data_IF_442159505905
#
_entry.id   IF_442159505905
#
_cell.length_a   1.000
_cell.length_b   1.000
_cell.length_c   1.000
_cell.angle_alpha   90.00
_cell.angle_beta   90.00
_cell.angle_gamma   90.00
#
_symmetry.space_group_name_H-M   'P 1'
#
loop_
_entity.id
_entity.type
_entity.pdbx_description
1 polymer ?
#
# COMPACT_ATOMS: atom_id res chain seq x y z
N UNK A 1 -23.90 -21.58 -9.08
CA UNK A 1 -23.58 -20.18 -9.74
C UNK A 1 -24.66 -19.11 -9.59
N UNK A 2 -24.83 -17.76 -8.62
CA UNK A 2 -25.88 -17.63 -7.84
C UNK A 2 -26.48 -16.65 -9.81
N UNK A 3 -27.94 -17.08 -10.00
CA UNK A 3 -28.44 -16.71 -11.20
C UNK A 3 -28.67 -15.24 -11.10
N UNK A 4 -29.32 -14.88 -9.89
CA UNK A 4 -29.45 -13.22 -9.61
C UNK A 4 -27.63 -12.25 -10.21
N UNK A 5 -26.69 -12.79 -9.87
CA UNK A 5 -25.23 -12.22 -9.94
C UNK A 5 -25.47 -12.31 -11.63
N UNK A 6 -25.88 -13.27 -12.18
CA UNK A 6 -25.46 -13.43 -13.78
C UNK A 6 -26.69 -12.34 -14.59
N UNK A 7 -27.60 -12.28 -13.90
CA UNK A 7 -28.20 -11.42 -14.22
C UNK A 7 -28.14 -10.11 -14.41
N UNK A 8 -27.28 -9.41 -13.44
CA UNK A 8 -26.99 -7.93 -12.72
C UNK A 8 -25.86 -7.95 -13.99
N UNK A 9 -25.02 -8.49 -14.89
CA UNK A 9 -23.68 -9.06 -15.31
C UNK A 9 -24.06 -7.51 -16.53
N UNK A 10 -24.92 -8.07 -17.13
CA UNK A 10 -25.01 -6.82 -18.39
C UNK A 10 -25.52 -5.23 -17.40
N UNK A 11 -25.93 -5.16 -16.86
CA UNK A 11 -25.90 -3.59 -16.17
C UNK A 11 -24.72 -3.08 -15.19
N UNK A 12 -24.15 -4.05 -15.01
CA UNK A 12 -22.10 -3.99 -13.83
C UNK A 12 -21.88 -3.42 -15.27
N UNK A 13 -21.38 -4.24 -16.25
CA UNK A 13 -20.21 -4.29 -17.67
C UNK A 13 -20.41 -3.13 -18.45
N UNK A 14 -22.18 -2.94 -18.53
CA UNK A 14 -22.33 -1.77 -19.37
C UNK A 14 -22.26 -2.10 -20.53
N UNK A 15 -22.24 -3.18 -21.73
CA UNK A 15 -21.59 -3.60 -23.57
C UNK A 15 -22.74 -2.87 -24.11
N UNK A 16 -23.41 -2.42 -23.75
CA UNK A 16 -23.98 -0.89 -24.80
C UNK A 16 -23.57 -0.33 -24.98
N UNK A 17 -22.25 0.27 -24.11
CA UNK A 17 -21.93 1.49 -24.20
C UNK A 17 -20.14 1.38 -24.63
N UNK A 18 -19.79 1.76 -26.05
CA UNK A 18 -19.08 1.59 -27.60
C UNK A 18 -17.50 1.12 -26.78
N UNK A 19 -17.18 2.01 -25.45
CA UNK A 19 -15.70 1.38 -24.94
C UNK A 19 -15.52 0.41 -23.75
N UNK A 20 -16.93 -0.07 -23.11
CA UNK A 20 -16.76 -0.99 -22.49
C UNK A 20 -16.79 -2.24 -23.70
N UNK A 21 -17.91 -2.63 -24.58
CA UNK A 21 -18.00 -3.44 -25.70
C UNK A 21 -16.51 -3.69 -25.98
N UNK A 22 -15.94 -2.45 -26.75
CA UNK A 22 -14.60 -2.64 -26.79
C UNK A 22 -13.40 -3.23 -25.86
N UNK A 23 -13.11 -2.96 -24.49
CA UNK A 23 -13.11 -3.45 -23.76
C UNK A 23 -12.73 -4.80 -23.65
N UNK A 24 -14.48 -5.10 -23.38
CA UNK A 24 -14.67 -6.77 -23.61
C UNK A 24 -14.34 -7.67 -24.61
N UNK A 25 -14.31 -7.06 -25.27
CA UNK A 25 -14.18 -7.55 -26.81
C UNK A 25 -12.85 -7.71 -26.71
N UNK A 26 -11.77 -6.87 -26.64
CA UNK A 26 -10.17 -7.08 -27.10
C UNK A 26 -9.78 -7.67 -25.64
N UNK A 27 -10.47 -7.92 -24.39
CA UNK A 27 -10.36 -8.98 -23.19
C UNK A 27 -10.75 -10.78 -24.11
N UNK A 28 -11.39 -10.56 -24.55
CA UNK A 28 -12.24 -12.38 -25.14
C UNK A 28 -11.56 -12.53 -26.13
N UNK A 29 -11.00 -11.95 -27.00
CA UNK A 29 -10.26 -11.91 -28.00
C UNK A 29 -8.57 -11.59 -28.32
N UNK A 30 -8.44 -11.11 -26.81
CA UNK A 30 -6.88 -11.22 -26.83
C UNK A 30 -5.71 -13.01 -27.09
N UNK A 31 -4.84 -12.50 -27.82
CA UNK A 31 -4.49 -13.69 -28.17
C UNK A 31 -3.36 -13.99 -27.20
N UNK A 32 -3.48 -14.91 -26.09
CA UNK A 32 -2.52 -15.53 -25.36
C UNK A 32 -0.86 -14.96 -26.02
N UNK A 33 -0.37 -14.29 -26.18
CA UNK A 33 0.84 -13.48 -26.37
C UNK A 33 1.32 -14.73 -26.04
N UNK A 34 2.19 -15.59 -26.03
CA UNK A 34 3.32 -16.36 -26.08
C UNK A 34 4.82 -15.34 -25.99
N UNK A 35 4.75 -14.19 -26.89
CA UNK A 35 5.75 -13.25 -26.80
C UNK A 35 6.06 -12.71 -25.50
N UNK A 36 7.41 -13.24 -24.60
CA UNK A 36 8.28 -12.48 -24.01
C UNK A 36 8.48 -11.04 -24.24
N UNK A 37 7.55 -10.26 -24.28
CA UNK A 37 7.83 -8.49 -24.38
C UNK A 37 9.29 -8.20 -22.71
N UNK A 38 9.79 -7.30 -23.43
CA UNK A 38 11.22 -7.05 -22.78
C UNK A 38 10.30 -6.08 -21.16
N UNK A 39 11.38 -6.12 -20.09
CA UNK A 39 10.90 -6.23 -18.82
C UNK A 39 10.26 -4.51 -18.84
N UNK A 40 10.97 -3.83 -19.49
CA UNK A 40 11.08 -2.14 -19.83
C UNK A 40 9.64 -1.98 -20.21
N UNK A 41 9.17 -2.33 -21.32
CA UNK A 41 8.12 -2.19 -22.00
C UNK A 41 6.92 -2.35 -20.71
N UNK A 42 6.85 -3.11 -19.72
CA UNK A 42 5.75 -3.63 -19.19
C UNK A 42 5.66 -2.58 -17.66
N UNK A 43 7.30 -2.32 -17.56
CA UNK A 43 7.39 -1.17 -16.53
C UNK A 43 7.31 0.51 -17.19
N UNK A 44 7.32 0.47 -18.23
CA UNK A 44 6.74 1.96 -19.08
C UNK A 44 4.93 1.67 -19.09
N UNK A 45 4.77 0.80 -19.50
CA UNK A 45 3.13 0.48 -19.74
C UNK A 45 2.27 0.62 -18.91
N UNK A 46 2.93 0.14 -17.01
CA UNK A 46 2.53 0.27 -15.70
C UNK A 46 2.57 1.19 -15.36
N UNK A 47 3.37 2.40 -15.60
CA UNK A 47 3.80 3.76 -15.41
C UNK A 47 2.97 4.86 -16.42
N UNK A 48 2.76 4.11 -17.34
CA UNK A 48 1.81 5.23 -17.98
C UNK A 48 1.20 5.15 -17.23
N UNK A 49 -0.16 3.77 -17.34
CA UNK A 49 -1.44 3.68 -16.70
C UNK A 49 -1.65 4.16 -15.18
N UNK A 50 -0.50 4.27 -14.26
CA UNK A 50 -0.02 5.16 -12.96
C UNK A 50 -0.30 6.55 -13.74
N UNK A 51 0.38 7.50 -14.12
CA UNK A 51 0.02 8.83 -15.06
C UNK A 51 -0.86 9.07 -15.34
N UNK A 52 -2.08 7.86 -15.96
CA UNK A 52 -3.29 8.17 -15.90
C UNK A 52 -3.91 8.56 -15.11
N UNK A 53 -3.92 7.32 -14.08
CA UNK A 53 -4.63 7.33 -13.28
C UNK A 53 -4.34 8.55 -12.09
N UNK A 54 -3.36 9.33 -11.93
CA UNK A 54 -3.17 10.17 -11.63
C UNK A 54 -3.52 11.71 -11.94
N UNK A 55 -3.39 11.44 -13.39
CA UNK A 55 -4.19 12.80 -14.31
C UNK A 55 -5.76 12.79 -14.45
N UNK A 56 -6.10 11.84 -14.73
CA UNK A 56 -7.94 11.79 -14.46
C UNK A 56 -8.42 12.71 -13.45
N UNK A 57 -7.59 12.47 -12.19
CA UNK A 57 -7.93 13.36 -11.21
C UNK A 57 -7.70 14.93 -11.14
N UNK A 58 -7.15 15.79 -11.75
CA UNK A 58 -6.67 17.00 -11.84
C UNK A 58 -8.21 17.68 -11.46
N UNK A 59 -8.28 18.74 -11.30
CA UNK A 59 -9.29 19.37 -10.88
C UNK A 59 -10.30 19.28 -9.75
N UNK A 60 -10.00 17.77 -9.58
CA UNK A 60 -11.11 17.13 -8.34
C UNK A 60 -10.33 17.84 -7.21
N UNK A 61 -11.22 17.26 -5.78
CA UNK A 61 -10.83 17.94 -4.41
C UNK A 61 -9.68 16.74 -3.95
N UNK A 62 -9.25 15.98 -4.74
CA UNK A 62 -8.55 14.73 -4.47
C UNK A 62 -7.03 14.54 -5.19
N UNK A 63 -6.74 15.92 -6.21
CA UNK A 63 -6.10 16.24 -7.57
C UNK A 63 -4.64 16.37 -6.65
N UNK A 64 -3.40 15.01 -7.04
CA UNK A 64 -2.23 14.65 -6.51
C UNK A 64 -2.25 12.93 -6.21
N UNK A 65 -2.85 12.72 -5.37
CA UNK A 65 -3.66 11.44 -5.43
C UNK A 65 -3.66 11.20 -6.58
N UNK A 66 -3.41 9.28 -6.68
CA UNK A 66 -3.36 8.54 -7.77
C UNK A 66 -4.82 7.75 -7.36
N UNK A 67 -6.21 7.24 -8.37
CA UNK A 67 -7.34 6.62 -8.71
C UNK A 67 -7.30 5.57 -8.13
N UNK A 68 -7.73 5.09 -6.92
CA UNK A 68 -8.05 3.47 -6.83
C UNK A 68 -8.33 2.54 -8.01
N UNK A 69 -8.61 3.22 -9.14
CA UNK A 69 -8.69 1.74 -10.21
C UNK A 69 -9.56 2.56 -10.68
N UNK A 70 -9.97 1.62 -11.97
CA UNK A 70 -11.44 2.01 -13.06
C UNK A 70 -12.55 0.63 -12.86
N UNK A 71 -13.95 1.42 -12.76
CA UNK A 71 -14.74 0.51 -13.21
C UNK A 71 -15.75 0.91 -14.05
N UNK A 72 -16.51 -0.25 -14.91
CA UNK A 72 -17.51 -0.17 -15.56
C UNK A 72 -18.56 0.49 -14.80
N UNK A 73 -18.83 0.57 -13.87
CA UNK A 73 -19.98 1.08 -13.42
C UNK A 73 -19.96 2.72 -13.22
N UNK A 74 -18.44 3.27 -12.55
CA UNK A 74 -18.30 4.41 -12.16
C UNK A 74 -16.99 5.21 -12.70
N UNK A 75 -17.10 4.34 -13.85
CA UNK A 75 -15.30 4.82 -14.73
C UNK A 75 -14.53 4.81 -13.26
N UNK A 76 -13.94 6.08 -13.65
CA UNK A 76 -12.46 6.60 -12.60
C UNK A 76 -13.04 6.67 -11.21
N UNK A 77 -12.54 5.72 -10.10
CA UNK A 77 -12.55 5.77 -8.81
C UNK A 77 -11.91 7.30 -8.60
N UNK A 78 -12.33 7.74 -6.90
CA UNK A 78 -11.46 9.01 -5.83
C UNK A 78 -9.92 8.54 -6.43
N UNK A 79 -9.32 9.24 -5.47
CA UNK A 79 -8.05 9.22 -5.18
C UNK A 79 -7.42 8.18 -3.84
N UNK A 80 -6.98 7.39 -3.79
CA UNK A 80 -6.88 6.46 -3.19
C UNK A 80 -5.41 6.41 -1.93
N UNK A 81 -5.61 6.85 -1.02
CA UNK A 81 -4.54 7.62 0.28
C UNK A 81 -3.34 6.07 0.35
N UNK A 82 -3.83 5.19 0.58
CA UNK A 82 -2.69 3.62 0.97
C UNK A 82 -2.00 3.73 -0.42
N UNK A 83 -2.61 3.29 -1.38
CA UNK A 83 -1.91 3.08 -2.88
C UNK A 83 -0.82 4.29 -3.29
N UNK A 84 -1.41 5.25 -3.15
CA UNK A 84 -0.58 7.05 -3.56
C UNK A 84 0.40 6.60 -2.67
N UNK A 85 0.03 6.20 -1.52
CA UNK A 85 1.47 6.42 -0.66
C UNK A 85 2.45 5.38 -1.27
N UNK A 86 2.81 4.37 -1.45
CA UNK A 86 3.66 3.23 -2.31
C UNK A 86 4.20 3.98 -3.85
N UNK A 87 2.77 4.52 -4.57
CA UNK A 87 3.20 4.67 -5.29
C UNK A 87 4.45 5.68 -5.50
N UNK A 88 4.15 6.80 -4.58
CA UNK A 88 5.73 7.73 -4.70
C UNK A 88 6.91 7.08 -4.75
N UNK A 89 7.09 6.09 -3.89
CA UNK A 89 8.24 5.76 -3.99
C UNK A 89 8.63 4.57 -5.60
N UNK A 90 7.83 4.19 -5.94
CA UNK A 90 7.34 3.19 -7.10
C UNK A 90 8.14 4.71 -8.09
N UNK A 91 7.49 5.91 -8.60
CA UNK A 91 7.67 6.95 -8.82
C UNK A 91 9.32 7.69 -8.71
N UNK A 92 9.70 7.77 -7.62
CA UNK A 92 11.10 8.16 -7.44
C UNK A 92 11.89 6.91 -7.90
N UNK A 93 11.65 5.80 -8.27
CA UNK A 93 12.93 4.77 -8.30
C UNK A 93 12.45 4.74 -10.11
N UNK A 94 11.30 4.63 -10.65
CA UNK A 94 11.03 4.40 -11.82
C UNK A 94 11.50 6.03 -12.58
N UNK A 95 11.71 7.11 -12.61
CA UNK A 95 12.22 8.08 -12.57
C UNK A 95 13.34 7.89 -13.29
N UNK A 96 14.72 7.20 -12.18
CA UNK A 96 15.46 6.95 -12.50
C UNK A 96 15.73 5.97 -13.81
N UNK A 97 15.38 4.45 -13.45
CA UNK A 97 15.59 3.30 -14.22
C UNK A 97 15.01 3.60 -15.66
N UNK A 98 13.68 4.76 -16.08
CA UNK A 98 13.56 5.24 -17.19
C UNK A 98 14.06 6.58 -17.84
N UNK A 99 14.60 7.11 -17.18
CA UNK A 99 15.05 8.53 -17.18
C UNK A 99 14.16 9.27 -17.89
N UNK A 100 12.89 9.22 -16.86
CA UNK A 100 12.28 10.04 -17.05
C UNK A 100 11.67 11.30 -15.42
N UNK A 101 12.82 12.25 -15.40
CA UNK A 101 12.75 13.51 -14.55
C UNK A 101 11.06 13.88 -13.93
N UNK A 102 10.22 13.51 -14.99
CA UNK A 102 8.84 14.34 -14.88
C UNK A 102 7.70 13.45 -13.91
N UNK A 103 8.71 12.00 -13.60
CA UNK A 103 7.69 11.14 -12.40
C UNK A 103 8.07 11.96 -10.92
N UNK A 104 9.22 12.20 -10.58
CA UNK A 104 9.93 13.28 -9.71
C UNK A 104 8.90 13.95 -9.58
N UNK A 105 8.27 14.87 -10.45
CA UNK A 105 7.33 16.33 -10.23
C UNK A 105 5.67 15.68 -9.54
N UNK A 106 5.43 14.25 -10.13
CA UNK A 106 4.66 13.78 -9.99
C UNK A 106 4.70 13.11 -8.64
N UNK A 107 5.58 12.53 -8.12
CA UNK A 107 5.83 11.91 -7.22
C UNK A 107 5.89 13.24 -5.60
N UNK A 108 6.20 14.48 -6.25
CA UNK A 108 6.09 15.36 -5.29
C UNK A 108 4.65 15.68 -5.42
N UNK A 109 3.52 15.65 -6.15
CA UNK A 109 2.07 16.07 -6.04
C UNK A 109 1.27 15.44 -5.32
N UNK A 110 1.87 14.14 -4.80
CA UNK A 110 1.59 12.53 -4.31
C UNK A 110 1.93 13.10 -2.98
N UNK A 111 3.25 13.20 -2.48
CA UNK A 111 3.47 13.69 -1.23
C UNK A 111 2.83 14.69 -0.76
N UNK A 112 2.25 16.30 -1.55
CA UNK A 112 1.43 17.34 -1.44
C UNK A 112 0.38 16.96 -0.89
N UNK A 113 -0.68 15.78 -2.01
CA UNK A 113 -2.01 15.44 -1.55
C UNK A 113 -1.80 15.04 -0.21
N UNK A 114 -1.54 13.99 -0.24
CA UNK A 114 -0.73 12.94 1.38
C UNK A 114 -0.77 13.61 2.69
N UNK A 115 0.52 14.92 2.71
CA UNK A 115 0.59 15.68 3.35
C UNK A 115 -0.54 16.51 3.78
N UNK A 116 -1.71 16.92 2.69
CA UNK A 116 -2.98 17.62 3.21
C UNK A 116 -3.75 17.06 3.64
N UNK A 117 -3.77 15.33 3.42
CA UNK A 117 -5.13 15.09 4.09
C UNK A 117 -4.68 14.50 5.50
N UNK A 118 -3.35 13.99 6.07
CA UNK A 118 -3.08 13.92 7.33
C UNK A 118 -3.65 14.52 8.23
N UNK A 119 -4.20 13.34 9.27
CA UNK A 119 -5.38 13.77 10.34
C UNK A 119 -4.55 14.56 11.30
N UNK A 120 -5.48 15.51 12.10
CA UNK A 120 -4.71 16.34 13.34
C UNK A 120 -4.32 15.01 14.27
N UNK A 121 -4.39 14.03 14.78
CA UNK A 121 -4.08 12.74 15.54
C UNK A 121 -2.70 12.13 15.10
N UNK A 122 -2.22 12.52 13.79
CA UNK A 122 -1.22 12.34 13.24
C UNK A 122 -1.22 10.87 11.95
N UNK A 123 -2.33 10.01 12.45
CA UNK A 123 -3.03 8.70 11.06
C UNK A 123 -3.07 9.30 10.32
N UNK A 124 -3.35 8.58 8.84
CA UNK A 124 -3.63 9.01 7.34
C UNK A 124 -5.24 8.22 7.52
N UNK A 125 -5.97 8.71 6.24
CA UNK A 125 -6.97 8.75 6.67
C UNK A 125 -7.32 7.09 5.62
N UNK A 126 -8.21 6.13 6.33
CA UNK A 126 -8.73 4.60 5.40
C UNK A 126 -9.77 5.64 4.03
N UNK A 127 -9.71 4.54 3.04
CA UNK A 127 -10.57 4.36 2.03
C UNK A 127 -10.49 5.37 1.79
N UNK A 128 -11.25 6.03 0.61
CA UNK A 128 -10.90 7.37 -0.21
C UNK A 128 -10.68 8.37 0.50
N UNK A 129 -9.73 8.79 1.56
CA UNK A 129 -9.60 9.79 2.44
C UNK A 129 -10.69 10.75 2.64
N UNK A 130 -12.13 10.78 2.57
CA UNK A 130 -12.81 11.44 2.43
C UNK A 130 -13.25 11.91 4.52
N UNK A 131 -13.70 13.08 4.54
CA UNK A 131 -13.67 13.69 5.89
C UNK A 131 -14.24 12.61 6.39
N UNK A 132 -13.75 12.35 7.79
CA UNK A 132 -14.53 11.86 8.64
C UNK A 132 -14.25 9.94 8.36
N UNK A 133 -13.47 10.27 7.49
CA UNK A 133 -13.16 8.54 7.26
C UNK A 133 -12.10 8.12 8.44
N UNK A 134 -12.72 6.89 8.96
CA UNK A 134 -11.72 6.13 10.17
C UNK A 134 -10.23 5.56 9.32
N UNK A 135 -9.00 5.86 10.26
CA UNK A 135 -7.81 5.40 10.15
C UNK A 135 -7.55 4.03 10.13
N UNK A 136 -6.62 3.39 9.75
CA UNK A 136 -6.77 2.28 9.58
C UNK A 136 -4.76 1.92 9.55
N UNK A 137 -4.52 1.17 10.57
CA UNK A 137 -3.03 1.04 10.67
C UNK A 137 -2.27 0.34 9.32
N UNK A 138 -2.95 -0.25 8.52
CA UNK A 138 -1.82 -0.82 7.55
C UNK A 138 -1.87 0.69 6.61
N UNK A 139 -3.06 1.15 5.99
CA UNK A 139 -2.81 2.01 5.02
C UNK A 139 -2.27 3.39 5.96
N UNK A 140 -1.93 3.52 7.11
CA UNK A 140 -0.82 4.47 7.65
C UNK A 140 0.26 3.72 7.59
N UNK A 141 0.66 2.65 7.32
CA UNK A 141 1.60 2.47 7.26
C UNK A 141 2.69 2.19 5.64
N UNK A 142 1.19 1.85 5.05
CA UNK A 142 2.03 2.09 3.20
C UNK A 142 1.44 3.60 3.39
N UNK A 143 1.38 5.18 3.35
CA UNK A 143 1.42 6.24 3.35
C UNK A 143 2.83 6.67 3.72
N UNK A 144 3.50 5.97 5.00
CA UNK A 144 4.45 6.12 5.78
C UNK A 144 6.05 5.83 4.85
N UNK A 145 5.19 4.93 4.10
CA UNK A 145 6.64 4.50 3.09
C UNK A 145 7.10 5.36 1.95
N UNK A 146 6.02 6.22 1.12
CA UNK A 146 5.88 7.41 0.90
C UNK A 146 6.54 8.41 0.86
N UNK A 147 6.39 8.97 2.35
CA UNK A 147 6.78 9.97 3.23
C UNK A 147 8.42 9.37 3.46
N UNK A 148 9.01 8.37 4.11
CA UNK A 148 9.84 8.09 4.35
C UNK A 148 10.90 8.18 2.86
N UNK A 149 10.41 7.75 1.70
CA UNK A 149 11.19 7.85 0.53
C UNK A 149 11.31 9.55 0.20
N UNK A 150 10.10 10.28 0.54
CA UNK A 150 9.88 11.73 0.38
C UNK A 150 11.12 12.23 0.75
N UNK A 151 11.42 11.74 2.12
CA UNK A 151 12.17 12.50 2.71
C UNK A 151 13.74 12.39 2.48
N UNK A 152 14.33 11.01 2.53
CA UNK A 152 15.58 10.15 2.23
C UNK A 152 15.79 10.67 0.59
N UNK A 153 15.27 10.38 -0.44
CA UNK A 153 15.41 10.56 -2.09
C UNK A 153 15.21 12.01 -2.80
N UNK A 154 14.11 12.51 -2.21
CA UNK A 154 13.74 14.05 -2.43
C UNK A 154 14.40 15.53 -1.03
N UNK A 155 14.55 14.63 -0.15
CA UNK A 155 15.08 16.02 1.24
C UNK A 155 13.81 16.50 1.75
N UNK A 156 12.68 16.09 1.22
CA UNK A 156 11.92 16.77 1.63
C UNK A 156 11.46 16.36 3.60
N UNK A 157 11.72 17.61 4.23
CA UNK A 157 11.55 17.49 5.60
C UNK A 157 10.03 17.18 6.38
N UNK A 158 9.30 18.16 6.00
CA UNK A 158 8.16 17.50 5.95
C UNK A 158 7.51 16.31 6.11
N UNK A 159 8.08 15.68 4.96
CA UNK A 159 7.54 14.12 5.43
C UNK A 159 8.07 13.22 6.73
N UNK A 160 9.63 13.18 6.87
CA UNK A 160 9.84 12.99 7.96
C UNK A 160 9.22 13.08 9.60
N UNK A 161 8.77 14.66 9.37
CA UNK A 161 7.41 15.05 10.32
C UNK A 161 6.45 14.77 10.29
N UNK A 162 5.88 14.49 9.19
CA UNK A 162 4.68 13.20 8.84
C UNK A 162 4.52 12.38 9.71
N UNK A 163 5.53 11.29 8.80
CA UNK A 163 5.94 10.23 9.39
C UNK A 163 5.75 9.72 10.94
N UNK A 164 6.81 10.68 11.41
CA UNK A 164 7.33 11.00 12.88
C UNK A 164 5.72 10.90 13.36
N UNK A 165 4.60 11.77 13.10
CA UNK A 165 3.41 12.27 14.02
C UNK A 165 2.80 10.19 13.28
N UNK A 166 2.36 10.23 12.50
CA UNK A 166 1.74 8.81 11.86
C UNK A 166 2.57 7.72 12.92
N UNK A 167 4.07 7.77 13.31
CA UNK A 167 4.43 6.38 13.95
C UNK A 167 4.49 6.55 15.48
N UNK A 168 3.90 7.87 15.94
CA UNK A 168 3.60 7.94 17.50
C UNK A 168 1.86 7.54 16.95
N UNK A 169 0.88 7.35 16.26
CA UNK A 169 -0.80 7.55 16.38
C UNK A 169 -0.52 5.65 16.36
N UNK A 170 0.51 5.31 15.60
CA UNK A 170 1.17 3.65 15.24
C UNK A 170 1.10 3.08 16.64
N UNK A 171 2.02 3.33 17.34
CA UNK A 171 2.59 3.20 18.68
C UNK A 171 0.91 3.40 20.03
N UNK A 172 0.74 4.55 19.79
CA UNK A 172 -0.50 5.05 20.80
C UNK A 172 -1.74 3.75 20.30
N UNK A 173 -1.54 3.28 19.05
CA UNK A 173 -2.81 2.21 19.17
C UNK A 173 -2.54 0.94 19.40
N UNK A 174 -1.15 0.22 19.45
CA UNK A 174 -0.51 -0.81 19.95
C UNK A 174 -0.79 -1.27 21.25
N UNK A 175 -1.30 -2.36 21.54
CA UNK A 175 -1.44 -3.50 22.31
C UNK A 175 -0.64 -3.39 23.10
N UNK A 176 -0.28 -4.18 24.47
CA UNK A 176 0.73 -4.67 25.10
C UNK A 176 1.45 -5.37 24.97
N UNK A 177 0.96 -6.62 23.92
CA UNK A 177 1.49 -7.88 23.25
C UNK A 177 2.06 -7.48 22.09
N UNK A 178 2.51 -6.44 21.87
CA UNK A 178 2.70 -5.55 20.32
C UNK A 178 1.84 -5.91 19.07
N UNK A 179 0.50 -6.42 19.32
CA UNK A 179 -0.59 -6.31 18.44
C UNK A 179 -1.02 -4.84 18.13
N UNK A 180 -1.57 -4.51 16.82
CA UNK A 180 -2.75 -3.82 16.18
C UNK A 180 -4.15 -4.48 16.55
N UNK A 181 -5.21 -4.23 17.85
CA UNK A 181 -6.31 -4.87 16.65
C UNK A 181 -7.80 -3.39 16.66
N UNK A 182 -7.08 -2.51 17.40
CA UNK A 182 -8.27 -1.38 16.96
C UNK A 182 -7.81 -0.94 15.29
N UNK A 183 -8.64 -0.35 15.12
CA UNK A 183 -8.13 0.20 13.54
C UNK A 183 -7.45 -0.51 12.07
N UNK A 184 -8.14 -2.14 13.00
CA UNK A 184 -7.79 -2.64 11.70
C UNK A 184 -8.53 -3.36 10.80
N UNK A 185 -8.68 -3.39 9.80
CA UNK A 185 -9.45 -4.25 8.68
C UNK A 185 -10.33 -5.44 9.41
N UNK A 186 -11.48 -5.16 9.40
CA UNK A 186 -12.63 -6.59 9.73
C UNK A 186 -12.32 -6.37 11.59
N UNK A 187 -11.47 -5.68 11.91
CA UNK A 187 -11.32 -5.60 13.68
C UNK A 187 -10.64 -6.74 13.94
N UNK A 188 -9.59 -7.12 13.22
CA UNK A 188 -9.13 -9.13 13.80
C UNK A 188 -7.56 -8.49 13.07
N UNK A 189 -6.66 -9.08 14.38
CA UNK A 189 -5.28 -8.44 13.97
C UNK A 189 -4.92 -9.24 12.83
N UNK A 190 -3.44 -8.73 12.10
CA UNK A 190 -2.86 -9.03 11.05
C UNK A 190 -1.43 -9.34 11.16
N UNK A 191 -0.84 -10.38 10.71
CA UNK A 191 1.00 -10.63 10.56
C UNK A 191 1.14 -9.52 9.57
N UNK A 192 0.28 -9.51 8.35
CA UNK A 192 0.61 -8.30 7.19
C UNK A 192 1.20 -7.15 7.51
N UNK A 193 0.80 -6.42 8.89
CA UNK A 193 0.80 -5.21 9.60
C UNK A 193 2.62 -5.12 9.26
N UNK A 194 3.22 -6.42 9.49
CA UNK A 194 4.65 -6.13 9.46
C UNK A 194 5.40 -5.59 8.28
N UNK A 195 4.54 -5.21 7.26
CA UNK A 195 4.76 -3.94 6.22
C UNK A 195 4.86 -2.64 6.93
N UNK A 196 3.34 -2.42 7.72
CA UNK A 196 3.75 -0.98 8.28
C UNK A 196 4.40 -1.00 9.24
N UNK A 197 5.09 -1.96 9.67
CA UNK A 197 6.03 -1.85 11.20
C UNK A 197 7.58 -2.04 10.05
N UNK A 198 7.70 -2.02 9.43
CA UNK A 198 8.72 -1.78 8.05
C UNK A 198 9.15 -0.06 8.12
N UNK A 199 8.55 0.39 8.01
CA UNK A 199 8.02 1.62 7.53
C UNK A 199 8.05 2.82 9.27
N UNK A 200 7.38 1.96 9.91
CA UNK A 200 7.29 2.32 11.15
C UNK A 200 8.71 2.68 11.77
N UNK A 201 10.02 1.29 11.51
CA UNK A 201 11.19 1.18 12.32
C UNK A 201 12.13 2.01 11.04
N UNK A 202 11.77 2.36 10.13
CA UNK A 202 12.68 3.08 9.33
C UNK A 202 12.43 4.65 9.74
N UNK A 203 10.97 4.92 9.97
CA UNK A 203 10.90 6.24 10.51
C UNK A 203 11.28 6.23 11.99
N UNK A 204 11.58 5.57 12.77
CA UNK A 204 11.81 6.00 13.65
C UNK A 204 13.61 5.77 14.09
N UNK A 205 14.38 5.12 13.40
CA UNK A 205 15.55 4.94 12.72
C UNK A 205 16.05 6.49 12.26
N UNK A 206 15.21 6.69 11.39
CA UNK A 206 15.56 8.50 10.66
C UNK A 206 15.50 9.33 11.54
N UNK A 207 14.55 9.37 12.55
CA UNK A 207 13.96 10.36 13.40
C UNK A 207 15.09 10.02 14.92
N UNK A 208 16.06 8.74 15.08
CA UNK A 208 16.37 8.65 15.93
C UNK A 208 15.34 8.43 17.28
N UNK A 209 14.53 8.22 16.81
CA UNK A 209 13.02 7.60 18.24
C UNK A 209 13.37 6.48 18.39
N UNK A 210 13.65 6.07 19.47
CA UNK A 210 13.98 4.86 20.32
C UNK A 210 12.60 4.27 20.65
N UNK A 211 11.02 5.03 20.66
CA UNK A 211 10.17 4.92 21.08
C UNK A 211 9.51 3.86 19.89
N UNK A 212 9.75 4.82 18.64
CA UNK A 212 9.14 3.97 18.01
C UNK A 212 9.79 2.71 17.07
N UNK A 213 11.08 2.70 17.13
CA UNK A 213 11.86 1.22 17.10
C UNK A 213 11.42 0.16 18.23
N UNK A 214 11.38 0.71 19.53
CA UNK A 214 10.54 -0.50 19.99
C UNK A 214 9.47 -1.01 19.87
N UNK A 215 8.49 -0.06 19.72
CA UNK A 215 7.04 -0.48 19.27
C UNK A 215 6.91 -1.22 17.92
N UNK A 216 8.21 -0.91 17.02
CA UNK A 216 8.42 -1.61 15.55
C UNK A 216 8.76 -3.16 15.76
N UNK A 217 9.94 -3.31 17.27
CA UNK A 217 9.86 -5.02 17.27
C UNK A 217 8.95 -5.44 18.14
N UNK A 218 8.25 -4.83 19.04
CA UNK A 218 7.27 -5.47 19.77
C UNK A 218 6.49 -6.26 18.96
N UNK A 219 6.02 -5.68 17.91
CA UNK A 219 4.89 -5.93 16.86
C UNK A 219 5.66 -7.23 15.84
N UNK A 220 7.27 -7.18 15.84
CA UNK A 220 7.55 -7.96 14.68
C UNK A 220 7.50 -9.54 15.78
N UNK A 221 7.99 -8.95 17.35
CA UNK A 221 8.13 -10.20 18.01
C UNK A 221 6.84 -10.83 18.15
N UNK A 222 5.70 -10.12 17.88
CA UNK A 222 4.13 -10.77 17.70
C UNK A 222 3.72 -11.41 17.20
N UNK A 223 4.23 -10.59 15.53
CA UNK A 223 3.91 -11.46 14.23
C UNK A 223 5.01 -12.73 13.99
N UNK A 224 6.26 -12.60 14.73
CA UNK A 224 6.89 -13.81 14.72
C UNK A 224 6.65 -15.01 15.54
N UNK A 225 5.68 -15.10 16.66
CA UNK A 225 4.77 -16.04 17.42
C UNK A 225 3.98 -15.92 16.88
N UNK A 226 3.25 -15.89 15.45
CA UNK A 226 2.51 -16.29 14.94
C UNK A 226 2.47 -17.08 13.94
N UNK A 227 4.08 -17.87 13.51
CA UNK A 227 4.57 -18.22 12.19
C UNK A 227 4.94 -19.78 13.14
N UNK A 228 4.22 -20.58 12.28
CA UNK A 228 4.08 -22.17 12.56
C UNK A 228 5.81 -22.76 12.15
N UNK A 229 5.60 -24.05 12.13
CA UNK A 229 6.74 -24.74 12.01
C UNK A 229 7.06 -24.69 10.29
N UNK A 230 6.42 -24.61 9.73
CA UNK A 230 6.01 -24.96 8.46
C UNK A 230 6.22 -23.45 7.79
N UNK A 231 6.66 -22.52 8.52
CA UNK A 231 6.69 -21.23 7.79
C UNK A 231 5.34 -20.12 7.58
N UNK A 232 4.06 -20.59 7.78
CA UNK A 232 3.19 -20.27 7.58
C UNK A 232 2.54 -19.43 8.87
N UNK A 233 2.00 -18.05 8.86
CA UNK A 233 1.85 -17.18 9.41
C UNK A 233 0.37 -17.37 10.20
N UNK A 234 -0.27 -17.94 10.74
CA UNK A 234 -1.54 -17.97 11.62
C UNK A 234 -2.68 -16.57 10.78
N UNK A 235 -2.05 -15.57 11.73
CA UNK A 235 -3.37 -14.45 11.82
C UNK A 235 -2.82 -13.48 10.03
N UNK A 236 -2.84 -14.44 9.02
CA UNK A 236 -2.52 -13.55 7.74
C UNK A 236 -3.47 -13.36 6.98
N UNK A 237 -4.80 -13.62 7.40
CA UNK A 237 -5.84 -13.41 6.07
C UNK A 237 -6.66 -12.32 6.48
N UNK A 238 -7.94 -12.05 5.65
CA UNK A 238 -8.54 -10.92 6.19
C UNK A 238 -9.95 -11.37 7.03
N UNK A 239 -9.84 -12.42 7.13
CA UNK A 239 -10.81 -13.08 7.90
C UNK A 239 -10.53 -14.18 8.55
N UNK A 240 -10.52 -14.63 9.85
CA UNK A 240 -9.62 -15.80 10.69
C UNK A 240 -10.48 -16.89 9.40
N UNK A 241 -11.62 -17.03 9.13
CA UNK A 241 -12.34 -18.77 8.43
C UNK A 241 -11.91 -18.55 7.01
N UNK A 242 -10.63 -17.82 6.39
CA UNK A 242 -10.56 -17.53 5.50
C UNK A 242 -8.88 -17.96 5.08
N UNK A 243 -8.37 -18.43 3.82
CA UNK A 243 -7.29 -18.68 3.44
C UNK A 243 -6.86 -16.99 3.05
N UNK A 244 -5.35 -16.48 3.64
CA UNK A 244 -4.94 -15.59 3.07
C UNK A 244 -4.62 -15.22 1.46
N UNK A 245 -4.69 -14.00 0.70
CA UNK A 245 -4.45 -14.00 -0.42
C UNK A 245 -2.41 -13.63 -0.48
N UNK A 246 -2.55 -13.70 -1.52
CA UNK A 246 -0.81 -13.56 -1.70
C UNK A 246 -0.21 -13.18 -1.92
N UNK A 247 -0.69 -11.33 -1.89
CA UNK A 247 -0.18 -10.39 -1.40
C UNK A 247 -0.31 -9.78 0.06
N UNK A 248 -0.98 -10.15 0.66
CA UNK A 248 -1.15 -10.33 2.24
C UNK A 248 -0.03 -11.51 2.71
N UNK A 249 0.65 -12.56 2.18
CA UNK A 249 1.41 -13.15 2.41
C UNK A 249 2.99 -12.65 2.08
N UNK A 250 2.81 -11.94 0.88
CA UNK A 250 4.12 -11.23 0.34
C UNK A 250 4.51 -10.04 1.13
N UNK A 251 3.44 -9.44 1.40
CA UNK A 251 3.42 -8.24 2.66
C UNK A 251 4.35 -8.83 3.86
N UNK A 252 3.71 -9.81 4.76
CA UNK A 252 4.32 -10.39 5.79
C UNK A 252 5.86 -10.46 5.76
N UNK A 253 6.10 -11.68 4.42
CA UNK A 253 7.44 -11.90 3.98
C UNK A 253 8.32 -10.72 3.84
N UNK A 254 7.91 -9.74 3.18
CA UNK A 254 8.87 -8.43 2.94
C UNK A 254 8.66 -7.51 4.52
N UNK A 255 8.01 -7.39 4.81
CA UNK A 255 8.08 -6.71 6.42
C UNK A 255 9.15 -7.24 7.52
N UNK A 256 9.25 -8.52 7.24
CA UNK A 256 10.14 -9.41 8.30
C UNK A 256 11.39 -8.90 7.41
N UNK A 257 11.56 -9.36 6.54
CA UNK A 257 12.73 -8.96 5.49
C UNK A 257 13.43 -8.06 5.97
N UNK A 258 12.97 -6.75 5.37
CA UNK A 258 13.48 -4.88 5.54
C UNK A 258 13.57 -4.70 6.53
N UNK A 259 12.74 -5.05 7.67
CA UNK A 259 12.86 -5.22 8.99
C UNK A 259 14.03 -6.09 9.46
N UNK A 260 14.39 -6.89 9.29
CA UNK A 260 15.36 -8.23 9.60
C UNK A 260 16.73 -7.35 9.45
N UNK A 261 17.22 -6.87 8.16
CA UNK A 261 18.30 -6.04 7.62
C UNK A 261 18.28 -4.93 8.33
N UNK A 262 17.15 -3.63 8.38
CA UNK A 262 17.65 -2.84 8.81
C UNK A 262 18.12 -3.07 10.68
N UNK A 263 17.33 -3.71 11.00
CA UNK A 263 17.94 -4.31 12.45
C UNK A 263 19.44 -5.01 13.20
N UNK A 264 19.59 -5.72 11.65
CA UNK A 264 20.63 -6.52 11.40
C UNK A 264 20.24 -8.10 12.51
N UNK A 265 19.03 -8.02 12.12
CA UNK A 265 18.49 -9.42 13.20
C UNK A 265 17.64 -10.78 12.43
N UNK A 266 19.04 -11.51 12.06
CA UNK A 266 18.86 -12.88 11.52
C UNK A 266 17.81 -13.65 11.65
N UNK A 267 17.08 -13.55 12.91
CA UNK A 267 15.82 -14.32 13.59
C UNK A 267 14.51 -13.95 12.59
N UNK A 268 14.49 -12.76 12.00
CA UNK A 268 13.22 -11.85 11.50
C UNK A 268 13.58 -12.22 10.30
N UNK A 269 14.89 -11.87 9.47
CA UNK A 269 15.19 -12.24 7.93
C UNK A 269 15.16 -14.18 7.74
N UNK A 270 15.59 -14.87 8.65
CA UNK A 270 15.37 -16.17 8.76
C UNK A 270 13.53 -16.68 8.72
N UNK A 271 12.93 -15.69 9.56
CA UNK A 271 11.65 -16.48 9.22
C UNK A 271 10.92 -15.65 8.15
N UNK A 272 11.20 -14.38 7.08
CA UNK A 272 10.63 -14.38 6.14
C UNK A 272 11.42 -15.64 4.66
N UNK A 273 12.17 -15.83 5.07
CA UNK A 273 13.06 -17.13 4.35
C UNK A 273 12.01 -18.29 4.17
N UNK A 274 12.26 -18.85 5.56
CA UNK A 274 11.06 -20.09 6.05
C UNK A 274 9.25 -20.21 4.95
N UNK A 275 9.37 -18.34 5.43
CA UNK A 275 7.25 -18.36 4.91
C UNK A 275 7.46 -18.28 3.12
N UNK A 276 8.94 -18.07 2.67
CA UNK A 276 8.96 -17.72 1.63
C UNK A 276 8.75 -19.24 0.31
#
# INVERSE_FOLDING_TARGET
MDIAKLASLPFRYRPWQPRHARLIVADLFKPASESRQEHEVHLRGAIDWLCRAQDVRNGQSDAGGVSAGWSFEDGWLPSYPETTGYIIETFIAAADVLKQPELIERAGRMIDWELSIQLPDGAFPGHFGEAGSRPVIFNTGQIMHGMVAGYTQLGREECLRAAVRAGHWLRQQQDVDGCWRRFEHNDVPHVYNTRATWALLATGLLAADQGLVLSARHNLDWALSQQTESGWFAANAFTPDRSPFTHTIAYAIRGFLESGVLLDEERYVQAAATAA
#
